data_IF_656013147002
#
_entry.id   IF_656013147002
#
_cell.length_a   1.000
_cell.length_b   1.000
_cell.length_c   1.000
_cell.angle_alpha   90.00
_cell.angle_beta   90.00
_cell.angle_gamma   90.00
#
_symmetry.space_group_name_H-M   'P 1'
#
loop_
_entity.id
_entity.type
_entity.pdbx_description
1 polymer ?
#
# COMPACT_ATOMS: atom_id res chain seq x y z
N UNK A 1 -22.50 5.02 -6.80
CA UNK A 1 -22.13 4.30 -6.00
C UNK A 1 -20.91 3.27 -6.38
N UNK A 2 -21.23 1.95 -6.98
CA UNK A 2 -20.45 1.10 -7.36
C UNK A 2 -19.58 1.72 -8.59
N UNK A 3 -19.64 2.49 -9.35
CA UNK A 3 -18.76 2.94 -10.17
C UNK A 3 -17.12 3.16 -9.63
N UNK A 4 -17.66 4.39 -8.36
CA UNK A 4 -16.85 5.05 -7.71
C UNK A 4 -16.21 3.75 -7.33
N UNK A 5 -16.60 3.36 -6.45
CA UNK A 5 -16.34 2.20 -6.14
C UNK A 5 -14.78 1.02 -6.73
N UNK A 6 -15.63 0.55 -7.85
CA UNK A 6 -14.62 0.18 -8.61
C UNK A 6 -13.65 1.08 -9.28
N UNK A 7 -13.93 2.24 -9.49
CA UNK A 7 -12.47 2.94 -10.07
C UNK A 7 -11.81 3.22 -8.57
N UNK A 8 -12.45 3.42 -7.27
CA UNK A 8 -11.37 3.33 -6.63
C UNK A 8 -10.50 1.73 -5.91
N UNK A 9 -10.89 0.76 -6.18
CA UNK A 9 -10.63 -0.06 -6.09
C UNK A 9 -9.45 -0.55 -7.44
N UNK A 10 -9.62 -0.36 -8.20
CA UNK A 10 -8.93 -0.40 -9.74
C UNK A 10 -7.61 0.46 -9.32
N UNK A 11 -7.99 1.99 -8.67
CA UNK A 11 -6.90 2.79 -8.52
C UNK A 11 -5.47 2.31 -7.17
N UNK A 12 -6.17 1.61 -6.49
CA UNK A 12 -5.27 1.08 -5.58
C UNK A 12 -4.21 -0.26 -5.92
N UNK A 13 -5.44 -1.10 -6.81
CA UNK A 13 -4.56 -2.52 -7.54
C UNK A 13 -3.57 -1.68 -8.50
N UNK A 14 -3.48 -0.75 -8.95
CA UNK A 14 -2.51 -0.21 -10.21
C UNK A 14 -1.47 0.18 -9.22
N UNK A 15 -1.92 1.20 -7.89
CA UNK A 15 -1.05 1.97 -7.26
C UNK A 15 0.15 0.83 -6.74
N UNK A 16 -0.61 -0.27 -6.15
CA UNK A 16 0.11 -1.19 -5.19
C UNK A 16 1.02 -1.76 -6.49
N UNK A 17 0.75 -2.50 -7.62
CA UNK A 17 1.81 -2.22 -8.79
C UNK A 17 2.90 -1.54 -8.72
N UNK A 18 2.62 -0.25 -9.45
CA UNK A 18 3.37 0.77 -9.59
C UNK A 18 4.60 0.74 -8.57
N UNK A 19 3.83 0.67 -7.25
CA UNK A 19 4.91 0.52 -5.67
C UNK A 19 5.83 -0.30 -5.93
N UNK A 20 5.55 -1.82 -6.82
CA UNK A 20 6.13 -3.04 -6.80
C UNK A 20 7.46 -2.34 -7.51
N UNK A 21 7.09 -2.00 -8.65
CA UNK A 21 8.12 -1.58 -9.92
C UNK A 21 8.94 -0.48 -9.22
N UNK A 22 8.47 0.67 -8.80
CA UNK A 22 9.14 1.78 -8.08
C UNK A 22 10.07 0.79 -6.97
N UNK A 23 10.33 -0.03 -6.33
CA UNK A 23 10.92 -0.54 -5.74
C UNK A 23 11.51 -1.45 -5.95
N UNK A 24 11.91 -2.07 -6.94
CA UNK A 24 12.70 -2.84 -7.82
C UNK A 24 14.12 -1.91 -8.84
N UNK A 25 13.60 -0.84 -9.27
CA UNK A 25 13.82 0.06 -9.67
C UNK A 25 15.15 0.75 -8.80
N UNK A 26 14.65 1.17 -7.42
CA UNK A 26 15.20 1.67 -6.27
C UNK A 26 16.51 0.73 -5.58
N UNK A 27 16.16 -0.68 -5.50
CA UNK A 27 16.99 -2.01 -5.86
C UNK A 27 17.92 -1.85 -6.70
N UNK A 28 17.64 -1.80 -7.75
CA UNK A 28 18.67 -1.29 -8.69
C UNK A 28 19.49 0.31 -8.69
N UNK A 29 18.94 0.83 -9.01
CA UNK A 29 19.92 2.15 -8.85
C UNK A 29 20.73 1.60 -7.43
N UNK A 30 20.33 1.87 -6.34
CA UNK A 30 20.59 1.31 -5.65
C UNK A 30 22.14 0.38 -4.86
N UNK A 31 21.80 -0.48 -5.84
CA UNK A 31 23.08 -1.62 -6.13
C UNK A 31 24.23 -1.14 -7.08
N UNK A 32 24.03 -0.09 -7.97
CA UNK A 32 25.08 0.07 -8.67
C UNK A 32 25.40 1.55 -8.07
N UNK A 33 24.64 2.36 -7.36
CA UNK A 33 25.01 3.90 -7.13
C UNK A 33 25.56 3.67 -5.99
N UNK A 34 25.50 2.86 -4.56
CA UNK A 34 26.03 2.62 -3.54
C UNK A 34 27.17 1.43 -3.15
N UNK A 35 26.64 0.20 -3.34
CA UNK A 35 27.48 -1.02 -3.31
C UNK A 35 26.80 -1.49 -3.66
N UNK A 36 27.20 -3.08 -4.18
CA UNK A 36 26.61 -4.54 -4.48
C UNK A 36 26.80 -5.09 -3.16
N UNK A 37 24.81 -5.52 -3.33
CA UNK A 37 24.38 -6.38 -1.79
C UNK A 37 23.98 -4.92 -0.90
N UNK A 38 23.87 -3.83 -0.89
CA UNK A 38 23.06 -2.88 -0.41
C UNK A 38 21.83 -3.01 0.12
N UNK A 39 21.08 -3.22 -0.21
CA UNK A 39 19.46 -3.38 -0.73
C UNK A 39 19.22 -4.86 -1.34
N UNK A 40 18.15 -5.95 -0.89
CA UNK A 40 17.93 -7.32 -1.15
C UNK A 40 16.58 -6.76 -1.97
N UNK A 41 16.54 -7.09 -3.66
CA UNK A 41 15.58 -6.66 -4.23
C UNK A 41 14.10 -7.44 -3.54
N UNK A 42 12.82 -6.86 -3.86
CA UNK A 42 11.61 -6.91 -3.53
C UNK A 42 10.99 -8.72 -3.89
N UNK A 43 11.02 -9.48 -3.04
CA UNK A 43 10.84 -10.99 -3.31
C UNK A 43 9.48 -11.07 -2.79
N UNK A 44 8.48 -11.05 -3.53
CA UNK A 44 7.02 -11.21 -3.35
C UNK A 44 6.67 -12.41 -2.30
N UNK A 45 7.48 -13.64 -1.87
CA UNK A 45 7.43 -14.59 -0.91
C UNK A 45 7.70 -13.86 0.67
N UNK A 46 8.48 -12.84 0.45
CA UNK A 46 8.49 -12.35 1.76
C UNK A 46 8.05 -11.13 2.20
N UNK A 47 7.07 -10.86 1.53
CA UNK A 47 5.75 -9.81 1.51
C UNK A 47 5.63 -8.90 3.40
N UNK A 48 6.06 -10.37 3.89
CA UNK A 48 5.69 -9.80 6.10
C UNK A 48 6.69 -9.34 6.44
N UNK A 49 7.61 -9.33 5.94
CA UNK A 49 8.99 -8.63 6.09
C UNK A 49 9.62 -7.35 5.71
N UNK A 50 8.72 -7.17 4.87
CA UNK A 50 9.15 -5.47 4.31
C UNK A 50 8.78 -4.56 5.57
N UNK A 51 9.41 -3.33 5.45
CA UNK A 51 9.06 -2.57 6.72
C UNK A 51 8.03 -1.73 5.68
N UNK A 52 7.66 -1.87 4.53
CA UNK A 52 6.64 -1.05 3.81
C UNK A 52 5.49 -1.62 3.92
N UNK A 53 5.61 -3.00 3.46
CA UNK A 53 4.48 -3.72 4.00
C UNK A 53 3.59 -3.42 5.18
N UNK A 54 4.59 -3.22 6.77
CA UNK A 54 3.50 -2.54 7.76
C UNK A 54 2.81 -1.13 7.58
N UNK A 55 3.76 -0.31 6.73
CA UNK A 55 2.79 1.07 6.03
C UNK A 55 1.69 0.36 5.14
N UNK A 56 1.23 0.06 4.41
CA UNK A 56 0.24 -0.37 3.41
C UNK A 56 -0.70 -1.18 4.53
N UNK A 57 -0.74 -2.07 5.66
CA UNK A 57 -1.11 -2.48 6.44
C UNK A 57 -1.77 -1.47 6.91
N UNK A 58 -0.78 -0.17 7.70
CA UNK A 58 -1.43 0.70 8.26
C UNK A 58 -2.46 1.45 7.37
N UNK A 59 -1.93 2.24 6.61
CA UNK A 59 -3.01 2.60 5.72
C UNK A 59 -4.40 1.93 5.55
N UNK A 60 -4.42 0.72 5.14
CA UNK A 60 -5.60 -0.29 4.92
C UNK A 60 -6.34 -0.34 6.36
N UNK A 61 -5.86 -0.81 7.26
CA UNK A 61 -6.43 -0.36 9.17
C UNK A 61 -7.04 0.92 9.16
N UNK A 62 -5.94 2.09 8.75
CA UNK A 62 -6.71 2.95 9.14
C UNK A 62 -7.83 3.73 8.43
N UNK A 63 -7.67 3.20 7.00
CA UNK A 63 -9.28 3.31 6.14
C UNK A 63 -10.34 2.51 6.51
N UNK A 64 -10.20 1.73 6.91
CA UNK A 64 -11.50 1.00 7.55
C UNK A 64 -11.87 1.22 9.17
N UNK A 65 -10.77 1.91 9.63
CA UNK A 65 -11.02 2.43 11.23
C UNK A 65 -11.77 3.55 10.97
N UNK A 66 -11.52 4.51 9.78
CA UNK A 66 -12.10 5.71 9.44
C UNK A 66 -13.66 5.63 9.11
N UNK A 67 -13.53 4.55 8.12
CA UNK A 67 -14.56 3.69 7.54
C UNK A 67 -15.79 3.83 8.83
N UNK A 68 -15.54 2.64 9.44
CA UNK A 68 -15.83 1.86 10.74
C UNK A 68 -16.51 2.84 10.88
N UNK A 69 -15.68 3.69 12.34
CA UNK A 69 -16.54 5.02 12.91
C UNK A 69 -17.43 5.67 12.02
N UNK A 70 -16.90 5.72 10.58
CA UNK A 70 -17.95 7.01 10.02
C UNK A 70 -19.44 6.66 10.12
N UNK A 71 -19.68 4.71 9.65
CA UNK A 71 -20.88 4.35 9.63
C UNK A 71 -20.97 4.04 10.84
N UNK A 72 -20.19 3.95 11.88
CA UNK A 72 -21.46 3.54 13.67
C UNK A 72 -21.25 4.77 14.46
N UNK A 73 -20.64 5.84 14.18
CA UNK A 73 -20.62 7.05 15.06
C UNK A 73 -20.96 8.03 13.96
N UNK A 74 -20.73 8.62 13.16
CA UNK A 74 -20.80 10.04 12.63
C UNK A 74 -22.17 9.58 11.65
N UNK A 75 -22.62 8.59 11.01
CA UNK A 75 -23.75 8.28 10.06
C UNK A 75 -25.26 8.61 11.11
N UNK A 76 -25.00 7.77 12.37
CA UNK A 76 -26.14 7.27 13.33
C UNK A 76 -26.19 8.85 13.69
N UNK A 77 -25.52 9.95 14.12
CA UNK A 77 -25.28 11.12 14.46
C UNK A 77 -26.08 11.65 14.12
N UNK A 78 -25.81 12.16 12.46
CA UNK A 78 -26.67 12.20 11.55
C UNK A 78 -28.22 12.80 11.12
N UNK A 79 -28.40 11.44 11.44
CA UNK A 79 -29.69 10.51 10.83
C UNK A 79 -30.34 10.51 12.27
#
# INVERSE_FOLDING_TARGET
MTVIALFTIMLIVVGAFTWLDYRREECELTETAVRPGFRRSPQPRNFWRWYETWIVGFIAVSILFMWAGAATIVVPAIT
#
